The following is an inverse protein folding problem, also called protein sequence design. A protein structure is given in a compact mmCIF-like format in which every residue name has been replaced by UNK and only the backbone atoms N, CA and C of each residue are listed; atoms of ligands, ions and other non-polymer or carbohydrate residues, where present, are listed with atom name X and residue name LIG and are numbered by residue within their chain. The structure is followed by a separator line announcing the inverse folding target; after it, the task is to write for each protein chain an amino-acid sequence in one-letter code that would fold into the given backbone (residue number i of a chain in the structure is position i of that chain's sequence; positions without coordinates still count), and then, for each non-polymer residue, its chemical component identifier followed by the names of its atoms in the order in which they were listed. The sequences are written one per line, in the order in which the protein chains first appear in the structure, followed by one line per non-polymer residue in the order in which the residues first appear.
data_IF_220072624164
#
_entry.id   IF_220072624164
#
_cell.length_a   1.000
_cell.length_b   1.000
_cell.length_c   1.000
_cell.angle_alpha   90.00
_cell.angle_beta   90.00
_cell.angle_gamma   90.00
#
_symmetry.space_group_name_H-M   'P 1'
#
loop_
_entity.id
_entity.type
_entity.pdbx_description
1 polymer ?
#
# COMPACT_ATOMS: atom_id res chain seq x y z
N UNK A 1 -9.20 -11.11 29.58
CA UNK A 1 -8.09 -11.59 28.80
C UNK A 1 -8.33 -11.07 27.31
N UNK A 2 -6.98 -11.11 26.79
CA UNK A 2 -7.11 -10.18 25.21
C UNK A 2 -7.87 -11.31 23.94
N UNK A 3 -8.42 -10.89 23.43
CA UNK A 3 -9.11 -11.46 22.23
C UNK A 3 -8.55 -11.45 21.05
N UNK A 4 -7.75 -12.19 20.48
CA UNK A 4 -7.09 -12.64 19.41
C UNK A 4 -8.37 -12.55 18.12
N UNK A 5 -7.91 -11.52 16.81
CA UNK A 5 -8.35 -11.37 15.81
C UNK A 5 -7.76 -11.40 14.51
N UNK A 6 -6.74 -11.85 14.56
CA UNK A 6 -6.31 -12.29 13.30
C UNK A 6 -6.30 -13.51 12.82
N UNK A 7 -7.75 -14.45 13.22
CA UNK A 7 -7.38 -15.33 13.11
C UNK A 7 -8.06 -16.08 12.09
N UNK A 8 -8.19 -15.23 10.62
CA UNK A 8 -8.91 -15.19 9.38
C UNK A 8 -10.75 -15.10 9.90
N UNK A 9 -11.69 -14.88 10.73
CA UNK A 9 -12.85 -14.95 10.83
C UNK A 9 -13.62 -13.58 11.05
N UNK A 10 -14.91 -13.56 10.84
CA UNK A 10 -15.70 -12.69 10.79
C UNK A 10 -15.84 -11.63 12.26
N UNK A 11 -15.00 -10.47 12.62
CA UNK A 11 -15.11 -10.18 13.86
C UNK A 11 -15.90 -8.66 14.00
N UNK A 12 -17.23 -8.86 14.63
CA UNK A 12 -18.31 -7.33 14.96
C UNK A 12 -17.72 -6.47 15.64
N UNK A 13 -17.19 -4.99 15.26
CA UNK A 13 -16.58 -3.93 16.06
C UNK A 13 -18.02 -2.85 16.28
N UNK A 14 -18.09 -2.69 17.07
CA UNK A 14 -18.72 -1.68 18.10
C UNK A 14 -18.56 -0.25 18.52
N UNK A 15 -18.45 0.77 18.24
CA UNK A 15 -18.16 2.10 18.93
C UNK A 15 -19.31 2.98 19.16
N UNK A 16 -19.90 2.86 20.63
CA UNK A 16 -20.62 3.72 21.04
C UNK A 16 -19.99 4.89 22.03
N UNK A 17 -20.27 6.15 21.61
CA UNK A 17 -20.25 7.28 22.23
C UNK A 17 -21.27 8.07 22.71
N UNK A 18 -21.47 8.25 23.85
CA UNK A 18 -22.15 9.29 24.56
C UNK A 18 -21.71 10.56 25.49
N UNK A 19 -20.96 11.56 24.85
CA UNK A 19 -20.15 12.52 24.82
C UNK A 19 -19.14 11.85 25.23
N UNK A 20 -18.48 11.87 27.10
CA UNK A 20 -17.26 11.65 27.24
C UNK A 20 -17.15 9.77 27.50
N UNK A 21 -18.38 9.34 27.76
CA UNK A 21 -18.41 7.79 27.87
C UNK A 21 -18.33 7.25 26.37
N UNK A 22 -17.59 6.59 26.28
CA UNK A 22 -16.98 5.30 25.35
C UNK A 22 -17.32 4.40 25.86
N UNK A 23 -18.51 3.35 24.97
CA UNK A 23 -18.31 2.27 24.90
C UNK A 23 -18.21 1.49 23.94
N UNK A 24 -16.82 0.48 24.04
CA UNK A 24 -16.25 -0.52 22.61
C UNK A 24 -16.28 -1.51 22.98
N UNK A 25 -17.17 -2.58 22.40
CA UNK A 25 -17.97 -3.86 22.02
C UNK A 25 -16.95 -4.73 20.54
N UNK A 26 -16.39 -5.91 21.27
CA UNK A 26 -15.79 -6.73 20.09
C UNK A 26 -16.24 -8.07 20.19
N UNK A 27 -16.69 -8.25 19.12
CA UNK A 27 -17.75 -9.64 19.61
C UNK A 27 -18.60 -9.42 20.82
N UNK A 28 -18.25 -10.57 21.89
CA UNK A 28 -18.71 -10.28 22.77
C UNK A 28 -18.40 -9.64 24.09
N UNK A 29 -17.17 -9.38 24.07
CA UNK A 29 -16.39 -8.42 25.02
C UNK A 29 -16.73 -6.76 24.73
N UNK A 30 -16.64 -6.46 25.93
CA UNK A 30 -17.28 -5.29 25.78
C UNK A 30 -16.16 -3.95 27.17
N UNK A 31 -15.61 -3.01 26.74
CA UNK A 31 -15.08 -1.88 27.41
C UNK A 31 -15.37 -0.76 27.45
N UNK A 32 -15.40 -0.40 28.76
CA UNK A 32 -15.80 1.03 29.01
C UNK A 32 -14.70 1.79 28.91
N UNK A 33 -14.47 3.20 28.30
CA UNK A 33 -13.57 4.44 28.21
C UNK A 33 -13.88 6.34 28.58
N UNK A 34 -13.68 6.74 29.20
CA UNK A 34 -13.67 7.94 29.61
C UNK A 34 -12.75 9.16 29.03
N UNK A 35 -13.38 9.91 27.94
CA UNK A 35 -12.52 10.92 27.15
C UNK A 35 -12.31 11.89 27.93
N UNK A 36 -10.93 12.23 29.01
CA UNK A 36 -10.62 13.42 29.72
C UNK A 36 -10.61 14.51 29.18
N UNK A 37 -9.90 14.54 27.57
CA UNK A 37 -9.19 15.90 27.08
C UNK A 37 -9.91 15.98 25.66
N UNK A 38 -10.32 15.34 25.09
CA UNK A 38 -11.01 15.33 23.59
C UNK A 38 -12.02 16.33 23.91
N UNK A 39 -12.11 17.57 23.11
CA UNK A 39 -12.86 18.32 22.97
C UNK A 39 -14.27 18.39 21.77
N UNK A 40 -13.87 17.22 20.67
CA UNK A 40 -15.01 17.00 19.89
C UNK A 40 -15.45 15.42 19.81
N UNK A 41 -16.91 15.77 19.88
CA UNK A 41 -17.65 14.53 20.68
C UNK A 41 -18.41 13.52 19.78
N UNK A 42 -18.48 14.53 18.29
CA UNK A 42 -19.43 14.10 17.26
C UNK A 42 -18.82 13.38 16.07
N UNK A 43 -19.06 12.55 15.85
CA UNK A 43 -18.22 11.48 14.77
C UNK A 43 -19.95 11.82 13.62
N UNK A 44 -19.24 12.68 12.03
CA UNK A 44 -20.47 12.88 11.14
C UNK A 44 -20.88 14.23 11.11
N UNK A 45 -20.15 15.25 12.28
CA UNK A 45 -20.95 16.64 11.90
C UNK A 45 -20.19 16.96 10.41
N UNK A 46 -20.86 17.08 9.67
CA UNK A 46 -20.83 17.63 8.56
C UNK A 46 -20.09 19.33 8.52
N UNK A 47 -20.23 19.88 9.21
CA UNK A 47 -19.56 21.38 9.08
C UNK A 47 -17.96 21.17 9.92
N UNK A 48 -17.49 20.28 10.46
CA UNK A 48 -16.41 20.05 11.21
C UNK A 48 -15.36 19.06 11.08
N UNK A 49 -16.14 18.10 10.43
CA UNK A 49 -15.56 16.62 10.14
C UNK A 49 -14.59 16.15 8.50
N UNK A 50 -13.72 16.28 8.86
CA UNK A 50 -13.32 15.64 7.64
C UNK A 50 -13.80 14.16 6.83
N UNK A 51 -13.57 13.94 5.91
CA UNK A 51 -13.57 12.53 5.29
C UNK A 51 -13.37 11.30 6.21
N UNK A 52 -13.76 10.52 6.02
CA UNK A 52 -13.29 9.17 6.74
C UNK A 52 -12.94 8.15 6.04
N UNK A 53 -11.46 7.85 6.30
CA UNK A 53 -10.75 6.73 5.46
C UNK A 53 -10.43 5.75 6.67
N UNK A 54 -11.07 4.10 5.29
CA UNK A 54 -11.03 2.90 6.08
C UNK A 54 -10.29 2.44 5.10
N UNK A 55 -9.14 1.60 6.15
CA UNK A 55 -7.85 0.63 6.06
C UNK A 55 -6.91 1.18 5.91
N UNK A 56 -6.67 2.68 5.59
CA UNK A 56 -5.19 3.70 5.82
C UNK A 56 -5.68 4.94 5.33
N UNK A 57 -4.64 5.44 5.58
CA UNK A 57 -4.76 7.05 4.92
C UNK A 57 -3.83 7.17 3.93
N UNK A 58 -4.76 7.86 3.05
CA UNK A 58 -4.19 8.44 1.73
C UNK A 58 -2.79 9.42 1.91
N UNK A 59 -1.70 9.46 0.71
CA UNK A 59 -0.40 10.45 1.22
C UNK A 59 -0.80 11.61 0.94
N UNK A 60 -1.48 12.08 -0.26
CA UNK A 60 -1.87 13.46 -0.43
C UNK A 60 -2.66 14.45 0.71
N UNK A 61 -3.64 13.78 1.76
CA UNK A 61 -4.53 14.40 2.95
C UNK A 61 -3.48 15.03 3.67
N UNK A 62 -2.94 16.61 3.28
CA UNK A 62 -2.25 17.38 4.04
C UNK A 62 -2.15 17.86 5.74
N UNK A 63 -3.78 17.87 6.21
CA UNK A 63 -4.01 18.13 7.68
C UNK A 63 -4.62 17.25 7.83
N UNK A 64 -3.67 16.34 8.85
CA UNK A 64 -4.18 15.56 9.89
C UNK A 64 -4.40 16.24 11.17
N UNK A 65 -5.10 15.51 12.55
CA UNK A 65 -4.95 16.21 13.81
C UNK A 65 -3.89 15.18 14.37
N UNK A 66 -3.49 14.52 13.51
CA UNK A 66 -2.38 13.46 13.81
C UNK A 66 -1.30 13.28 13.01
N UNK A 67 -0.84 13.66 12.24
CA UNK A 67 0.72 13.56 11.00
C UNK A 67 0.72 12.02 10.95
N UNK A 68 1.39 11.93 12.04
CA UNK A 68 1.92 10.37 12.04
C UNK A 68 1.30 8.90 12.04
N UNK A 69 0.10 9.57 12.15
CA UNK A 69 -1.16 8.10 11.70
C UNK A 69 -0.41 7.81 10.62
N UNK A 70 -0.21 8.96 9.23
CA UNK A 70 -0.02 8.26 8.22
C UNK A 70 0.89 7.06 7.86
N UNK A 71 1.75 7.34 8.65
CA UNK A 71 2.61 6.09 8.79
C UNK A 71 2.64 5.00 9.02
N UNK A 72 1.08 4.60 9.55
CA UNK A 72 0.34 3.47 10.67
C UNK A 72 0.28 2.40 9.48
N UNK A 73 0.80 1.31 10.10
CA UNK A 73 0.34 -0.27 9.06
C UNK A 73 -0.81 0.22 8.81
N UNK A 74 -0.92 0.33 7.57
CA UNK A 74 -2.38 0.25 6.46
C UNK A 74 -3.20 -1.11 7.33
N UNK A 75 -4.09 -1.63 6.93
CA UNK A 75 -5.01 -2.78 7.28
C UNK A 75 -4.92 -3.53 6.00
N UNK A 76 -5.10 -4.87 6.32
CA UNK A 76 -5.05 -6.12 5.39
C UNK A 76 -6.04 -6.73 5.65
N UNK A 77 -7.07 -6.67 4.99
CA UNK A 77 -7.83 -8.09 4.83
C UNK A 77 -9.42 -7.43 4.60
N UNK A 78 -10.57 -8.08 4.97
CA UNK A 78 -11.86 -7.70 4.57
C UNK A 78 -12.61 -7.20 5.65
N UNK A 79 -13.70 -6.12 5.00
CA UNK A 79 -14.57 -5.14 5.83
C UNK A 79 -16.00 -5.20 5.05
N UNK A 80 -16.95 -5.42 5.92
CA UNK A 80 -18.11 -5.30 5.30
C UNK A 80 -19.18 -4.66 6.63
N UNK A 81 -20.38 -4.43 6.34
CA UNK A 81 -21.35 -4.09 7.03
C UNK A 81 -20.81 -2.31 7.71
N UNK A 82 -20.24 -1.75 7.12
CA UNK A 82 -19.82 -0.52 7.70
C UNK A 82 -20.79 0.34 7.40
N UNK A 83 -21.25 0.61 8.80
CA UNK A 83 -22.18 1.85 9.35
C UNK A 83 -21.88 3.01 9.88
N UNK A 84 -22.32 4.02 9.85
CA UNK A 84 -22.21 5.03 11.27
C UNK A 84 -23.19 6.24 11.06
N UNK A 85 -23.07 7.10 12.11
CA UNK A 85 -24.28 8.00 11.98
C UNK A 85 -23.94 8.93 10.92
N UNK A 86 -24.87 9.37 10.27
CA UNK A 86 -25.26 10.16 8.91
C UNK A 86 -26.28 11.45 9.14
N UNK A 87 -25.80 12.72 8.90
CA UNK A 87 -26.95 13.69 9.49
C UNK A 87 -27.38 14.01 7.75
N UNK A 88 -28.77 13.47 7.70
CA UNK A 88 -29.86 13.73 8.45
C UNK A 88 -30.33 12.57 8.54
N UNK A 89 -29.79 11.51 7.67
CA UNK A 89 -30.30 9.87 7.45
C UNK A 89 -30.18 9.13 8.89
N UNK A 90 -29.47 8.98 10.20
CA UNK A 90 -28.97 8.50 11.16
C UNK A 90 -28.08 7.82 10.70
N UNK A 91 -28.37 5.89 11.05
CA UNK A 91 -27.33 4.99 11.44
C UNK A 91 -27.59 4.54 9.28
N UNK A 92 -26.76 5.16 8.66
CA UNK A 92 -26.81 4.69 7.42
C UNK A 92 -25.49 4.04 7.07
N UNK A 93 -25.63 3.17 5.84
CA UNK A 93 -24.70 2.63 5.28
C UNK A 93 -23.83 4.01 4.04
N UNK A 94 -22.49 4.49 4.14
CA UNK A 94 -21.72 5.62 3.76
C UNK A 94 -21.83 4.95 1.94
N UNK A 95 -21.80 6.21 1.55
CA UNK A 95 -21.50 6.77 0.04
C UNK A 95 -19.87 6.59 0.00
N UNK A 96 -19.81 5.55 -0.98
CA UNK A 96 -18.01 5.71 -0.92
C UNK A 96 -17.73 6.33 -1.98
N UNK A 97 -17.10 7.76 -2.08
CA UNK A 97 -16.46 8.66 -2.60
C UNK A 97 -15.63 8.07 -3.82
N UNK A 98 -14.55 7.72 -3.10
CA UNK A 98 -13.37 7.29 -3.65
C UNK A 98 -12.72 5.48 -3.30
N UNK A 99 -11.79 4.84 -3.95
CA UNK A 99 -11.28 4.05 -3.48
C UNK A 99 -9.81 3.51 -4.21
N UNK A 100 -8.43 3.15 -3.58
CA UNK A 100 -7.51 3.03 -4.25
C UNK A 100 -6.77 1.45 -4.05
N UNK A 101 -6.81 0.75 -4.78
CA UNK A 101 -6.26 -0.45 -4.91
C UNK A 101 -7.32 -1.48 -4.27
N UNK A 102 -8.43 -1.21 -3.80
CA UNK A 102 -9.61 -2.03 -3.02
C UNK A 102 -10.13 -3.13 -3.91
N UNK A 103 -10.57 -4.50 -3.27
CA UNK A 103 -10.77 -5.34 -4.37
C UNK A 103 -12.46 -5.77 -3.63
N UNK A 104 -13.28 -5.91 -4.49
CA UNK A 104 -14.71 -6.64 -4.26
C UNK A 104 -14.55 -7.98 -3.90
N UNK A 105 -13.74 -8.58 -3.91
CA UNK A 105 -13.72 -10.47 -3.72
C UNK A 105 -12.24 -10.86 -3.02
N UNK A 106 -12.40 -11.51 -2.27
CA UNK A 106 -11.06 -12.39 -1.23
C UNK A 106 -10.72 -13.39 -2.57
N UNK A 107 -11.33 -13.10 -3.53
CA UNK A 107 -10.95 -14.47 -5.20
C UNK A 107 -9.57 -14.37 -4.97
N UNK A 108 -8.63 -15.65 -4.63
CA UNK A 108 -7.44 -15.53 -4.67
C UNK A 108 -7.18 -16.45 -5.95
N UNK A 109 -7.17 -15.24 -6.93
CA UNK A 109 -6.83 -15.85 -8.59
C UNK A 109 -5.53 -16.42 -8.71
N UNK A 110 -4.45 -16.24 -8.16
CA UNK A 110 -3.13 -16.82 -8.10
C UNK A 110 -3.39 -18.32 -7.48
N UNK A 111 -4.38 -18.83 -6.44
CA UNK A 111 -4.44 -20.08 -5.82
C UNK A 111 -5.55 -20.90 -6.43
N UNK A 112 -5.43 -22.30 -7.20
CA UNK A 112 -6.24 -22.89 -8.07
C UNK A 112 -7.42 -23.53 -6.88
N UNK A 113 -7.68 -23.21 -6.01
CA UNK A 113 -8.45 -23.96 -4.91
C UNK A 113 -10.11 -23.58 -5.28
N UNK A 114 -9.94 -22.55 -5.61
CA UNK A 114 -11.47 -22.09 -5.74
C UNK A 114 -12.29 -21.89 -6.68
N UNK A 115 -12.17 -22.68 -7.88
CA UNK A 115 -12.75 -22.37 -9.06
C UNK A 115 -11.71 -23.65 -10.50
N UNK A 116 -12.02 -24.65 -10.61
CA UNK A 116 -12.26 -25.27 -11.48
C UNK A 116 -11.83 -26.93 -11.27
N UNK A 117 -13.30 -27.56 -10.90
CA UNK A 117 -13.20 -29.27 -11.16
C UNK A 117 -12.86 -29.77 -12.39
N UNK A 118 -11.83 -29.13 -13.53
CA UNK A 118 -11.56 -29.30 -14.76
C UNK A 118 -10.37 -28.71 -14.70
N UNK A 119 -9.08 -29.48 -14.25
CA UNK A 119 -7.56 -29.02 -15.23
C UNK A 119 -6.75 -29.99 -14.61
N UNK A 120 -6.51 -31.31 -14.17
CA UNK A 120 -5.30 -32.13 -13.72
C UNK A 120 -3.85 -31.61 -15.07
N UNK A 121 -2.85 -31.04 -14.57
CA UNK A 121 -1.84 -30.89 -14.94
C UNK A 121 -0.97 -30.94 -14.33
N UNK A 122 0.26 -31.46 -13.75
CA UNK A 122 1.43 -31.73 -13.59
C UNK A 122 2.48 -30.76 -14.13
N UNK A 123 3.33 -29.91 -13.44
CA UNK A 123 4.41 -29.18 -13.48
C UNK A 123 4.00 -27.99 -14.67
N UNK A 124 3.10 -27.40 -15.43
CA UNK A 124 3.34 -26.07 -16.34
C UNK A 124 2.39 -24.85 -15.51
N UNK A 125 1.82 -25.01 -14.23
CA UNK A 125 0.41 -24.10 -13.69
C UNK A 125 0.76 -22.78 -12.86
N UNK A 126 1.76 -22.25 -13.09
CA UNK A 126 1.45 -20.75 -12.21
C UNK A 126 1.15 -19.45 -13.92
N UNK A 127 0.14 -18.71 -13.08
CA UNK A 127 -0.25 -17.37 -13.89
C UNK A 127 0.58 -16.98 -14.74
N UNK A 128 1.66 -16.38 -13.69
CA UNK A 128 3.22 -16.01 -13.85
C UNK A 128 4.35 -16.95 -14.44
N UNK A 129 5.01 -16.75 -15.19
CA UNK A 129 5.90 -17.46 -15.92
C UNK A 129 7.17 -16.60 -15.46
N UNK A 130 7.94 -17.47 -15.52
CA UNK A 130 9.93 -17.17 -15.47
C UNK A 130 10.16 -16.46 -14.26
N UNK A 131 8.88 -16.83 -12.98
CA UNK A 131 9.34 -16.55 -11.90
C UNK A 131 8.95 -14.91 -11.20
N UNK A 132 7.90 -14.46 -12.44
CA UNK A 132 6.93 -13.53 -11.95
C UNK A 132 5.70 -13.62 -10.80
N UNK A 133 6.05 -12.34 -10.13
CA UNK A 133 5.32 -12.43 -8.88
C UNK A 133 3.67 -12.29 -9.09
N UNK A 134 2.80 -13.43 -8.84
CA UNK A 134 1.41 -13.55 -8.63
C UNK A 134 1.04 -12.85 -7.94
N UNK A 135 -0.08 -11.57 -8.39
CA UNK A 135 -1.08 -11.18 -7.25
C UNK A 135 -2.62 -10.79 -7.82
N UNK A 136 -3.57 -11.35 -7.04
CA UNK A 136 -4.64 -11.24 -7.72
C UNK A 136 -5.46 -9.72 -7.66
N UNK A 137 -6.50 -9.51 -8.61
CA UNK A 137 -6.81 -8.09 -8.50
C UNK A 137 -8.45 -8.14 -9.14
N UNK A 138 -9.31 -7.12 -9.11
CA UNK A 138 -10.25 -7.60 -9.55
C UNK A 138 -11.39 -8.38 -10.56
N UNK A 139 -9.94 -8.52 -11.56
CA UNK A 139 -10.23 -9.14 -13.16
C UNK A 139 -9.97 -9.94 -13.05
N UNK A 140 -9.24 -10.69 -11.57
CA UNK A 140 -8.38 -12.39 -11.97
C UNK A 140 -6.93 -11.67 -11.95
N UNK A 141 -6.06 -12.94 -12.27
CA UNK A 141 -4.47 -12.78 -11.54
C UNK A 141 -4.00 -11.62 -12.84
N UNK A 142 -2.85 -11.09 -11.67
CA UNK A 142 -1.59 -10.32 -12.33
C UNK A 142 -0.03 -10.90 -12.02
N UNK A 143 0.70 -10.38 -12.85
CA UNK A 143 1.86 -10.61 -12.52
C UNK A 143 3.20 -9.06 -12.30
N UNK A 144 3.67 -9.58 -11.67
CA UNK A 144 4.81 -8.51 -11.35
C UNK A 144 5.58 -9.13 -11.67
N UNK A 145 6.51 -8.54 -12.68
CA UNK A 145 7.78 -8.87 -13.60
C UNK A 145 9.10 -8.19 -13.05
N UNK A 146 9.49 -7.47 -12.50
CA UNK A 146 10.03 -6.26 -12.50
C UNK A 146 11.37 -7.35 -11.64
N UNK A 147 11.25 -7.75 -10.98
CA UNK A 147 12.65 -9.14 -10.56
C UNK A 147 13.15 -9.62 -11.28
N UNK A 148 12.54 -10.03 -12.55
CA UNK A 148 12.60 -11.37 -13.34
C UNK A 148 12.68 -10.59 -14.70
N UNK A 149 13.93 -11.51 -15.48
CA UNK A 149 14.26 -10.83 -16.98
C UNK A 149 13.38 -10.70 -17.95
N UNK A 150 12.26 -10.89 -17.59
CA UNK A 150 10.98 -10.95 -18.64
C UNK A 150 10.13 -10.15 -18.01
N UNK A 151 9.51 -9.68 -19.43
CA UNK A 151 8.19 -8.71 -19.29
C UNK A 151 6.81 -9.18 -19.97
N UNK A 152 5.94 -8.64 -19.92
CA UNK A 152 4.13 -8.97 -20.66
C UNK A 152 3.73 -9.37 -19.63
N UNK A 153 2.20 -9.78 -19.78
CA UNK A 153 0.91 -9.63 -19.18
C UNK A 153 1.44 -10.66 -18.01
N UNK A 154 2.11 -12.34 -18.07
CA UNK A 154 2.65 -13.27 -17.54
C UNK A 154 3.96 -13.32 -17.58
N UNK A 155 4.65 -12.66 -17.51
CA UNK A 155 6.46 -12.26 -18.00
C UNK A 155 6.43 -13.25 -18.68
N UNK A 156 5.80 -13.56 -19.78
CA UNK A 156 6.35 -14.02 -20.96
C UNK A 156 7.37 -13.79 -21.96
N UNK A 157 7.72 -12.59 -22.10
CA UNK A 157 8.77 -11.69 -22.97
C UNK A 157 9.91 -11.51 -22.31
N UNK A 158 11.12 -12.39 -23.22
CA UNK A 158 12.47 -11.57 -22.01
C UNK A 158 12.79 -9.95 -22.70
N UNK A 159 12.98 -9.27 -21.09
CA UNK A 159 13.15 -8.28 -21.37
C UNK A 159 14.58 -7.62 -22.26
N UNK A 160 14.39 -6.51 -23.45
CA UNK A 160 15.24 -6.50 -23.85
C UNK A 160 16.93 -6.27 -22.83
N UNK A 161 17.88 -6.75 -23.05
CA UNK A 161 18.79 -6.56 -22.72
C UNK A 161 19.60 -4.96 -21.59
N UNK A 162 19.60 -5.03 -20.67
CA UNK A 162 19.94 -3.32 -19.80
C UNK A 162 21.52 -3.22 -19.66
N UNK A 163 22.21 -4.76 -19.59
CA UNK A 163 23.10 -5.06 -19.35
C UNK A 163 24.21 -3.51 -20.14
N UNK A 164 24.75 -3.35 -19.44
CA UNK A 164 26.01 -2.51 -19.33
C UNK A 164 27.12 -2.82 -19.25
N UNK A 165 28.29 -2.47 -20.08
CA UNK A 165 29.32 -2.81 -20.05
C UNK A 165 30.65 -1.88 -19.35
N UNK A 166 30.87 -1.88 -17.96
CA UNK A 166 32.26 -0.72 -17.37
C UNK A 166 33.50 -1.75 -17.88
N UNK A 167 34.42 -1.04 -18.09
CA UNK A 167 35.97 -1.30 -18.47
C UNK A 167 37.19 -0.25 -17.14
N UNK A 168 36.47 0.55 -16.54
CA UNK A 168 36.70 1.32 -15.81
C UNK A 168 36.91 2.32 -15.47
N UNK A 169 36.40 3.42 -16.63
CA UNK A 169 36.03 4.86 -16.84
C UNK A 169 34.78 5.41 -17.05
N UNK A 170 34.02 4.88 -16.97
CA UNK A 170 32.87 4.77 -17.47
C UNK A 170 31.62 5.04 -16.13
N UNK A 171 30.77 5.41 -15.87
CA UNK A 171 29.25 6.00 -15.19
C UNK A 171 28.57 6.09 -15.80
N UNK A 172 27.31 5.66 -15.20
CA UNK A 172 26.04 6.30 -15.50
C UNK A 172 25.00 6.70 -14.46
N UNK A 173 24.68 7.74 -14.51
CA UNK A 173 24.18 8.76 -13.69
C UNK A 173 22.42 8.84 -14.26
N UNK A 174 21.45 8.31 -13.07
CA UNK A 174 20.14 8.57 -13.40
C UNK A 174 19.59 10.13 -12.76
N UNK A 175 18.81 10.69 -13.36
CA UNK A 175 18.26 11.88 -12.99
C UNK A 175 17.10 11.50 -11.91
N UNK A 176 17.15 11.83 -10.71
CA UNK A 176 16.01 12.03 -9.75
C UNK A 176 14.64 12.49 -9.79
N UNK A 177 14.90 13.95 -10.79
CA UNK A 177 14.27 15.35 -11.00
C UNK A 177 13.60 15.29 -12.64
N UNK A 178 13.54 14.02 -13.31
CA UNK A 178 12.38 13.85 -13.95
C UNK A 178 10.95 13.96 -13.90
N UNK A 179 10.22 14.81 -13.60
CA UNK A 179 8.88 15.05 -13.69
C UNK A 179 8.64 16.25 -14.73
N UNK A 180 8.79 15.94 -15.75
CA UNK A 180 8.33 16.97 -17.15
C UNK A 180 6.62 16.67 -16.54
N UNK A 181 6.28 17.40 -16.49
CA UNK A 181 4.06 17.70 -16.38
C UNK A 181 4.12 18.60 -15.53
N UNK A 182 4.09 19.88 -16.12
CA UNK A 182 3.43 20.93 -15.85
C UNK A 182 3.83 21.52 -14.88
N UNK A 183 4.32 22.97 -15.35
CA UNK A 183 4.63 24.24 -14.51
C UNK A 183 3.55 24.85 -14.18
N UNK A 184 3.55 24.85 -12.57
CA UNK A 184 2.88 26.18 -11.90
C UNK A 184 4.28 26.66 -10.99
N UNK A 185 4.65 27.67 -11.14
CA UNK A 185 5.97 28.11 -10.55
C UNK A 185 6.14 28.22 -9.25
N UNK A 186 6.43 26.76 -8.46
CA UNK A 186 7.09 26.92 -7.43
C UNK A 186 7.79 26.48 -7.35
N UNK A 187 8.85 27.45 -7.02
CA UNK A 187 10.17 27.12 -6.89
C UNK A 187 10.64 26.47 -5.40
N UNK A 188 10.38 25.20 -5.04
CA UNK A 188 10.34 24.74 -3.99
C UNK A 188 11.26 23.63 -4.09
N UNK A 189 12.99 23.73 -3.89
CA UNK A 189 13.51 22.58 -4.03
C UNK A 189 13.45 21.23 -3.26
N UNK A 190 12.50 21.51 -2.23
CA UNK A 190 12.76 20.27 -1.06
C UNK A 190 11.19 19.62 -1.19
N UNK A 191 10.51 19.40 -2.44
CA UNK A 191 9.15 18.98 -2.67
C UNK A 191 9.18 17.53 -3.47
N UNK A 192 11.03 17.52 -4.19
CA UNK A 192 10.99 16.19 -4.91
C UNK A 192 12.17 15.26 -3.89
N UNK A 193 12.49 15.28 -2.95
CA UNK A 193 13.15 14.55 -2.76
C UNK A 193 12.26 13.55 -1.90
N UNK A 194 12.57 12.20 -2.80
CA UNK A 194 11.70 10.86 -2.17
C UNK A 194 12.44 10.51 -0.45
N UNK A 195 11.75 11.09 -0.02
CA UNK A 195 11.59 10.58 1.75
C UNK A 195 11.01 9.29 1.50
N UNK A 196 12.08 8.03 1.83
CA UNK A 196 11.78 6.82 2.37
C UNK A 196 12.13 6.34 3.71
N UNK A 197 11.44 5.91 4.38
CA UNK A 197 12.14 5.24 5.74
C UNK A 197 12.34 3.91 5.43
N UNK A 198 12.45 3.55 4.29
CA UNK A 198 12.72 1.82 3.81
C UNK A 198 13.14 2.11 2.02
N UNK A 199 14.30 2.02 1.83
CA UNK A 199 15.16 1.78 0.44
C UNK A 199 15.56 -0.02 0.24
N UNK A 200 14.73 -0.23 -0.61
CA UNK A 200 15.14 -1.14 -1.32
C UNK A 200 15.78 -1.48 -3.19
N UNK A 201 17.34 -1.56 -2.97
CA UNK A 201 18.02 -1.57 -4.24
C UNK A 201 18.53 -2.86 -4.55
N UNK A 202 17.95 -3.29 -5.30
CA UNK A 202 18.51 -4.87 -6.25
C UNK A 202 19.24 -4.65 -7.45
N UNK A 203 19.99 -4.84 -7.85
CA UNK A 203 20.98 -5.07 -8.79
C UNK A 203 22.00 -6.23 -8.75
N UNK A 204 22.23 -6.89 -9.86
CA UNK A 204 23.21 -7.82 -10.72
C UNK A 204 24.17 -7.55 -11.09
N UNK A 205 25.20 -8.23 -10.85
CA UNK A 205 26.54 -7.54 -11.54
C UNK A 205 27.65 -8.58 -11.19
N UNK A 206 28.52 -8.67 -12.31
CA UNK A 206 29.79 -9.51 -12.67
C UNK A 206 30.91 -8.43 -12.96
N UNK A 207 32.08 -8.85 -12.11
CA UNK A 207 33.31 -8.58 -12.44
C UNK A 207 34.70 -9.39 -12.02
N UNK A 208 35.65 -9.38 -12.95
CA UNK A 208 36.93 -10.07 -12.60
C UNK A 208 38.03 -9.11 -12.37
N UNK A 209 38.07 -7.81 -11.69
CA UNK A 209 38.54 -6.74 -11.39
C UNK A 209 38.19 -6.90 -9.72
N UNK A 210 39.03 -6.95 -9.43
CA UNK A 210 39.19 -7.77 -7.60
C UNK A 210 39.59 -6.64 -6.32
N UNK A 211 40.09 -5.54 -6.51
CA UNK A 211 40.02 -4.43 -5.26
C UNK A 211 39.16 -3.46 -5.30
N UNK A 212 38.46 -2.85 -4.68
CA UNK A 212 37.52 -1.79 -4.17
C UNK A 212 37.06 -0.75 -5.56
N UNK A 213 36.16 -1.91 -6.04
CA UNK A 213 35.58 -0.65 -7.70
C UNK A 213 34.24 -0.47 -6.44
N UNK A 214 33.42 0.54 -6.69
CA UNK A 214 32.49 1.45 -6.63
C UNK A 214 31.20 0.87 -7.41
N UNK A 215 30.06 0.33 -7.06
CA UNK A 215 29.38 0.01 -7.72
C UNK A 215 28.15 1.02 -7.59
N UNK A 216 27.88 1.32 -6.95
CA UNK A 216 26.55 2.54 -6.69
C UNK A 216 26.61 3.00 -5.45
N UNK A 217 26.01 4.32 -5.93
CA UNK A 217 26.32 5.57 -4.78
C UNK A 217 25.01 6.61 -5.22
N UNK A 218 24.13 6.89 -3.94
CA UNK A 218 23.37 7.87 -4.07
C UNK A 218 23.38 8.39 -2.71
N UNK A 219 23.28 9.96 -3.06
CA UNK A 219 23.40 10.89 -1.72
C UNK A 219 22.46 12.02 -1.83
N UNK A 220 22.45 12.93 -1.18
CA UNK A 220 21.95 14.59 -1.46
C UNK A 220 22.72 15.37 -2.13
N UNK A 221 22.18 16.34 -2.72
CA UNK A 221 23.10 17.31 -3.79
C UNK A 221 24.42 17.90 -2.96
N UNK A 222 24.59 17.82 -1.61
CA UNK A 222 25.27 18.61 -0.97
C UNK A 222 26.59 18.20 -0.96
N UNK A 223 27.00 16.65 -1.21
CA UNK A 223 28.81 16.42 -0.92
C UNK A 223 28.95 15.52 -2.30
N UNK A 224 29.85 16.34 -3.22
CA UNK A 224 30.45 16.18 -4.32
C UNK A 224 31.79 15.74 -3.52
N UNK A 225 31.94 14.60 -4.33
CA UNK A 225 33.80 14.27 -3.95
C UNK A 225 34.96 15.46 -4.71
#
# INVERSE_FOLDING_TARGET
METKVDDGKWHYFTLFQAWENIKIQLDDEIVFCLLDKQKSFMLGNIRTNSDIFVGGIPKDVEKLSAPLRRYSKRFAGLIRNLMYRIYPQGMAAPLMIDSFGTRKTDDNYCLKEHNSKHIKSKDENNFCLNSGLCYSANNGPRCDCFFSDYEGRRCENKKPSTEVSFFGNEWIGYDNLHNEGNNNGINDEDLLAVLSHREIYNISFRTNFSKNSLLFVAGDSKVYF
#
